data_IF_867454833283
#
_entry.id   IF_867454833283
#
_cell.length_a   1.000
_cell.length_b   1.000
_cell.length_c   1.000
_cell.angle_alpha   90.00
_cell.angle_beta   90.00
_cell.angle_gamma   90.00
#
_symmetry.space_group_name_H-M   'P 1'
#
loop_
_entity.id
_entity.type
_entity.pdbx_description
1 polymer ?
#
# COMPACT_ATOMS: atom_id res chain seq x y z
N UNK A 1 -35.25 0.70 8.40
CA UNK A 1 -33.94 0.55 8.84
C UNK A 1 -33.61 1.66 9.58
N UNK A 2 -33.38 1.59 11.13
CA UNK A 2 -33.35 2.35 12.12
C UNK A 2 -31.69 3.30 11.74
N UNK A 3 -30.95 2.05 10.90
CA UNK A 3 -29.61 2.54 10.53
C UNK A 3 -29.18 2.44 9.33
N UNK A 4 -28.64 3.00 8.63
CA UNK A 4 -28.20 2.38 6.98
C UNK A 4 -26.85 3.30 7.64
N UNK A 5 -25.52 1.81 7.33
CA UNK A 5 -24.27 2.47 6.67
C UNK A 5 -23.86 2.17 5.65
N UNK A 6 -23.11 3.04 5.26
CA UNK A 6 -22.01 3.15 4.04
C UNK A 6 -21.01 3.36 3.84
N UNK A 7 -20.89 2.10 3.14
CA UNK A 7 -19.48 1.53 2.93
C UNK A 7 -19.70 1.58 1.01
N UNK A 8 -19.52 2.48 0.37
CA UNK A 8 -18.95 2.57 -1.03
C UNK A 8 -17.48 2.87 -1.61
N UNK A 9 -16.55 2.91 -2.51
CA UNK A 9 -15.83 3.50 -2.60
C UNK A 9 -16.11 4.17 -3.39
N UNK A 10 -15.05 5.30 -2.47
CA UNK A 10 -14.53 6.47 -2.93
C UNK A 10 -13.02 6.79 -3.13
N UNK A 11 -12.92 6.23 -4.41
CA UNK A 11 -11.39 6.47 -4.87
C UNK A 11 -10.66 7.84 -5.09
N UNK A 12 -9.07 8.15 -5.46
CA UNK A 12 -8.18 8.93 -5.57
C UNK A 12 -7.64 8.71 -7.07
N UNK A 13 -8.34 9.21 -8.02
CA UNK A 13 -7.81 8.57 -9.43
C UNK A 13 -6.39 9.35 -10.20
N UNK A 14 -5.48 8.66 -9.75
CA UNK A 14 -3.82 9.82 -10.13
C UNK A 14 -4.19 9.32 -11.85
N UNK A 15 -3.69 10.66 -12.32
CA UNK A 15 -3.46 10.43 -14.07
C UNK A 15 -2.09 9.87 -14.40
N UNK A 16 -0.83 10.76 -13.76
CA UNK A 16 0.24 10.22 -13.59
C UNK A 16 0.95 9.54 -12.76
N UNK A 17 2.04 8.12 -13.17
CA UNK A 17 2.58 8.17 -11.96
C UNK A 17 3.60 8.82 -11.52
N UNK A 18 3.59 8.70 -9.81
CA UNK A 18 4.52 9.69 -9.53
C UNK A 18 3.86 11.29 -9.35
N UNK A 19 2.55 11.62 -9.65
CA UNK A 19 2.00 13.01 -9.75
C UNK A 19 0.64 12.68 -9.19
N UNK A 20 0.64 12.88 -7.75
CA UNK A 20 -0.92 12.85 -6.98
C UNK A 20 -1.48 13.80 -7.31
N UNK A 21 -0.87 15.63 -7.59
CA UNK A 21 -1.73 16.31 -7.73
C UNK A 21 -2.47 16.82 -9.23
N UNK A 22 -2.29 15.67 -10.02
CA UNK A 22 -2.84 16.10 -11.09
C UNK A 22 -4.17 14.46 -10.99
N UNK A 23 -4.87 13.98 -9.92
CA UNK A 23 -5.20 13.34 -10.01
C UNK A 23 -6.62 14.10 -9.02
N UNK A 24 -7.86 13.25 -9.10
CA UNK A 24 -9.08 13.63 -8.82
C UNK A 24 -9.94 12.81 -7.71
N UNK A 25 -10.54 12.87 -6.19
CA UNK A 25 -11.64 12.55 -5.74
C UNK A 25 -12.72 11.52 -6.96
N UNK A 26 -13.36 10.17 -6.87
CA UNK A 26 -14.65 9.74 -7.73
C UNK A 26 -15.93 9.79 -7.06
N UNK A 27 -16.52 10.68 -6.41
CA UNK A 27 -17.74 10.68 -5.59
C UNK A 27 -18.86 10.23 -6.08
N UNK A 28 -19.21 9.73 -7.36
CA UNK A 28 -19.99 9.93 -8.30
C UNK A 28 -21.01 8.82 -7.48
N UNK A 29 -20.14 7.85 -6.91
CA UNK A 29 -21.09 6.48 -6.37
C UNK A 29 -22.03 6.96 -4.88
N UNK A 30 -21.03 7.62 -4.05
CA UNK A 30 -21.64 8.04 -2.83
C UNK A 30 -22.56 8.79 -3.21
N UNK A 31 -22.47 10.14 -3.63
CA UNK A 31 -23.37 10.95 -4.06
C UNK A 31 -24.80 10.38 -4.75
N UNK A 32 -24.64 9.58 -5.84
CA UNK A 32 -25.82 8.29 -6.14
C UNK A 32 -26.74 7.79 -4.99
N UNK A 33 -25.70 7.31 -4.18
CA UNK A 33 -26.23 6.54 -2.64
C UNK A 33 -26.71 7.38 -1.84
N UNK A 34 -25.96 8.74 -1.40
CA UNK A 34 -27.03 9.52 -0.34
C UNK A 34 -28.05 10.12 -1.35
N UNK A 35 -28.17 10.00 -2.66
CA UNK A 35 -29.35 10.80 -3.24
C UNK A 35 -30.69 9.71 -2.83
N UNK A 36 -30.70 8.16 -3.20
CA UNK A 36 -31.17 7.27 -3.09
C UNK A 36 -31.74 7.02 -1.61
N UNK A 37 -30.91 7.11 -0.71
CA UNK A 37 -30.79 7.35 0.83
C UNK A 37 -31.46 7.95 1.21
N UNK A 38 -31.57 9.46 0.69
CA UNK A 38 -32.28 10.43 1.05
C UNK A 38 -33.85 10.57 0.79
N UNK A 39 -34.11 10.03 -0.74
CA UNK A 39 -35.21 9.38 -0.79
C UNK A 39 -36.31 8.90 -0.09
N UNK A 40 -35.60 7.83 0.39
CA UNK A 40 -36.49 6.84 0.58
C UNK A 40 -36.25 6.34 2.30
N UNK A 41 -35.09 6.69 3.46
CA UNK A 41 -35.23 6.68 4.72
C UNK A 41 -36.18 7.63 5.63
N UNK A 42 -36.62 7.08 6.97
CA UNK A 42 -37.39 7.46 7.63
C UNK A 42 -36.84 8.83 8.37
N UNK A 43 -37.34 9.96 8.62
CA UNK A 43 -36.24 11.08 9.43
C UNK A 43 -35.91 10.50 10.55
N UNK A 44 -36.14 9.16 11.28
CA UNK A 44 -35.59 8.99 12.35
C UNK A 44 -34.27 7.82 12.35
N UNK A 45 -33.83 7.61 10.87
CA UNK A 45 -32.86 6.83 10.53
C UNK A 45 -31.73 7.24 10.74
N UNK A 46 -30.73 6.96 11.70
CA UNK A 46 -29.14 7.06 11.47
C UNK A 46 -28.61 6.80 9.90
N UNK A 47 -28.15 7.66 8.92
CA UNK A 47 -26.85 7.36 8.40
C UNK A 47 -25.53 8.08 8.68
N UNK A 48 -24.91 6.49 8.74
CA UNK A 48 -23.62 6.17 9.04
C UNK A 48 -22.68 5.90 7.56
N UNK A 49 -21.98 7.08 7.22
CA UNK A 49 -20.94 7.02 6.72
C UNK A 49 -19.41 6.12 7.28
N UNK A 50 -19.07 4.84 6.70
CA UNK A 50 -17.99 4.24 7.03
C UNK A 50 -16.75 4.40 5.93
N UNK A 51 -17.46 4.47 4.59
CA UNK A 51 -16.32 5.12 3.76
C UNK A 51 -15.40 6.11 3.73
N UNK A 52 -14.14 5.53 3.40
CA UNK A 52 -12.89 6.71 3.53
C UNK A 52 -13.31 8.11 2.50
N UNK A 53 -13.60 9.11 2.88
CA UNK A 53 -13.79 10.30 2.05
C UNK A 53 -13.06 11.43 2.18
N UNK A 54 -12.97 12.25 1.31
CA UNK A 54 -12.30 13.50 1.32
C UNK A 54 -13.16 14.18 2.88
N UNK A 55 -11.95 15.20 3.71
CA UNK A 55 -12.26 15.57 4.70
C UNK A 55 -13.95 16.70 4.04
N UNK A 56 -14.35 17.42 4.57
CA UNK A 56 -15.41 17.99 4.57
C UNK A 56 -16.71 17.45 3.64
N UNK A 57 -16.64 16.13 3.09
CA UNK A 57 -17.69 15.08 2.47
C UNK A 57 -18.57 15.25 3.07
N UNK A 58 -18.56 14.76 4.36
CA UNK A 58 -20.22 14.56 5.20
C UNK A 58 -20.87 15.68 5.53
N UNK A 59 -20.19 16.82 5.33
CA UNK A 59 -20.82 18.11 5.97
C UNK A 59 -21.27 18.97 4.48
N UNK A 60 -20.64 18.82 4.12
CA UNK A 60 -21.01 19.90 2.28
C UNK A 60 -20.84 19.25 1.68
N UNK A 61 -20.90 18.01 1.55
CA UNK A 61 -21.92 17.31 0.42
C UNK A 61 -23.01 16.34 0.50
N UNK A 62 -22.47 15.29 1.81
CA UNK A 62 -24.03 14.40 1.92
C UNK A 62 -25.02 15.15 2.81
N UNK A 63 -24.73 15.85 3.85
CA UNK A 63 -25.31 16.18 4.46
C UNK A 63 -26.29 17.28 3.68
N UNK A 64 -26.02 18.39 2.76
CA UNK A 64 -26.55 18.80 1.70
C UNK A 64 -27.94 18.34 0.59
N UNK A 65 -27.10 17.05 0.30
CA UNK A 65 -28.05 16.02 -0.49
C UNK A 65 -29.56 15.70 0.57
N UNK A 66 -28.98 15.52 1.39
CA UNK A 66 -29.92 14.50 2.74
C UNK A 66 -31.20 15.50 3.09
N UNK A 67 -30.49 16.89 3.13
CA UNK A 67 -31.49 17.94 3.69
C UNK A 67 -32.44 18.29 2.15
N UNK A 68 -31.59 18.18 1.05
CA UNK A 68 -32.79 18.76 -0.01
C UNK A 68 -33.85 17.21 -0.39
N UNK A 69 -33.68 16.70 0.07
CA UNK A 69 -34.00 15.15 0.09
C UNK A 69 -35.43 14.96 0.59
N UNK A 70 -35.34 15.40 1.93
CA UNK A 70 -35.94 16.02 3.19
C UNK A 70 -36.79 17.08 2.92
N UNK A 71 -36.45 18.30 2.23
CA UNK A 71 -37.23 18.87 1.70
C UNK A 71 -38.67 18.70 0.69
N UNK A 72 -37.78 17.96 -0.03
CA UNK A 72 -38.77 17.16 -1.31
C UNK A 72 -39.90 16.62 -0.84
N UNK A 73 -39.63 15.97 0.26
CA UNK A 73 -40.46 15.29 1.07
C UNK A 73 -41.21 15.87 2.22
N UNK A 74 -41.72 16.86 2.09
CA UNK A 74 -42.00 17.87 2.89
C UNK A 74 -41.78 17.41 5.01
N UNK A 75 -40.23 16.79 4.78
CA UNK A 75 -40.16 16.48 5.81
C UNK A 75 -39.18 17.92 6.66
N UNK A 76 -39.38 18.23 7.98
CA UNK A 76 -39.03 19.37 8.78
C UNK A 76 -37.71 19.01 9.86
N UNK A 77 -37.60 18.14 9.93
CA UNK A 77 -36.62 17.40 10.66
C UNK A 77 -35.73 17.37 10.28
N UNK A 78 -34.24 17.31 10.64
CA UNK A 78 -32.70 17.71 10.16
C UNK A 78 -32.33 16.25 10.24
N UNK A 79 -31.85 15.69 8.83
CA UNK A 79 -31.38 14.00 8.74
C UNK A 79 -29.99 13.96 10.10
N UNK A 80 -30.24 12.47 10.43
CA UNK A 80 -29.43 12.16 11.27
C UNK A 80 -28.62 11.28 10.88
N UNK A 81 -27.09 12.13 10.54
CA UNK A 81 -25.72 11.79 9.82
C UNK A 81 -24.98 11.94 10.33
N UNK A 82 -23.71 10.55 10.35
CA UNK A 82 -22.75 10.70 11.00
C UNK A 82 -21.66 9.76 10.43
N UNK A 83 -20.58 10.04 10.54
CA UNK A 83 -19.24 9.67 10.20
C UNK A 83 -18.61 8.96 11.27
N UNK A 84 -18.53 7.55 10.89
CA UNK A 84 -17.04 6.89 11.26
C UNK A 84 -16.20 6.09 10.31
N UNK A 85 -14.86 5.89 10.67
CA UNK A 85 -14.13 4.97 9.84
C UNK A 85 -13.93 3.37 10.55
N UNK A 86 -13.36 3.33 9.32
CA UNK A 86 -12.79 1.88 9.30
C UNK A 86 -11.00 1.67 9.68
N UNK A 87 -11.12 0.42 10.41
CA UNK A 87 -9.62 0.36 10.73
C UNK A 87 -9.60 -1.25 10.47
N UNK A 88 -9.62 -2.24 9.55
CA UNK A 88 -9.59 -3.48 8.83
C UNK A 88 -8.48 -3.73 9.11
N UNK A 89 -7.97 -4.87 8.99
CA UNK A 89 -6.76 -5.72 8.26
C UNK A 89 -7.28 -6.91 7.89
N UNK A 90 -6.97 -7.16 6.44
CA UNK A 90 -7.09 -8.60 6.13
C UNK A 90 -6.35 -9.77 6.83
N UNK A 91 -6.55 -10.90 6.66
CA UNK A 91 -6.18 -11.86 7.07
C UNK A 91 -7.26 -12.60 8.19
N UNK A 92 -6.79 -14.06 8.68
CA UNK A 92 -7.10 -14.65 9.65
C UNK A 92 -7.81 -13.96 11.32
N UNK A 93 -8.21 -12.50 11.09
CA UNK A 93 -8.59 -11.76 12.57
C UNK A 93 -9.20 -10.52 11.97
N UNK A 94 -9.54 -11.15 10.92
CA UNK A 94 -10.79 -9.94 10.43
C UNK A 94 -11.66 -9.78 10.53
N UNK A 95 -12.97 -10.21 11.52
CA UNK A 95 -14.35 -10.08 12.55
C UNK A 95 -13.45 -9.23 13.65
N UNK A 96 -12.23 -10.08 14.20
CA UNK A 96 -11.53 -9.33 15.21
C UNK A 96 -11.20 -7.93 14.93
N UNK A 97 -10.46 -7.46 13.74
CA UNK A 97 -9.33 -6.10 13.67
C UNK A 97 -10.90 -5.25 13.59
N UNK A 98 -12.06 -5.63 13.14
CA UNK A 98 -13.22 -4.91 13.23
C UNK A 98 -14.01 -4.33 14.84
N UNK A 99 -13.80 -5.59 15.28
CA UNK A 99 -14.33 -5.48 16.67
C UNK A 99 -13.95 -5.02 17.87
N UNK A 100 -12.63 -5.29 18.02
CA UNK A 100 -11.82 -5.38 18.96
C UNK A 100 -10.28 -4.39 18.68
N UNK A 101 -11.15 -3.29 18.39
CA UNK A 101 -10.29 -2.15 17.75
C UNK A 101 -10.72 -0.53 18.21
N UNK A 102 -9.97 0.29 18.40
CA UNK A 102 -10.13 1.65 18.87
C UNK A 102 -10.56 2.24 17.56
N UNK A 103 -12.21 2.85 17.88
CA UNK A 103 -13.19 3.43 16.59
C UNK A 103 -13.07 5.14 16.48
N UNK A 104 -13.27 6.19 15.93
CA UNK A 104 -13.79 7.00 16.15
C UNK A 104 -14.54 7.40 15.17
N UNK A 105 -15.88 8.56 16.04
CA UNK A 105 -17.00 8.67 15.00
C UNK A 105 -17.25 10.48 15.59
N UNK A 106 -18.31 10.88 14.32
CA UNK A 106 -18.83 12.32 14.98
C UNK A 106 -20.18 12.26 14.37
N UNK A 107 -20.78 13.15 14.36
CA UNK A 107 -22.32 13.57 14.34
C UNK A 107 -22.45 14.88 13.82
N UNK A 108 -23.25 15.08 12.81
CA UNK A 108 -23.21 16.05 12.44
C UNK A 108 -24.63 17.47 13.28
N UNK A 109 -25.10 16.73 14.16
CA UNK A 109 -25.84 17.05 15.25
C UNK A 109 -25.89 16.61 16.08
N UNK A 110 -26.20 16.92 17.66
CA UNK A 110 -26.69 16.14 18.73
C UNK A 110 -27.24 15.06 18.86
N UNK A 111 -28.07 14.82 17.91
CA UNK A 111 -29.04 13.66 17.98
C UNK A 111 -28.63 12.62 17.39
N UNK A 112 -27.52 12.92 16.01
CA UNK A 112 -27.11 11.98 15.00
C UNK A 112 -25.66 11.59 16.16
N UNK A 113 -25.13 12.13 16.77
CA UNK A 113 -23.86 12.17 17.50
C UNK A 113 -24.13 11.31 18.77
N UNK A 114 -25.42 11.25 19.46
CA UNK A 114 -25.92 10.26 20.48
C UNK A 114 -25.99 8.52 19.80
N UNK A 115 -26.71 8.74 18.41
CA UNK A 115 -27.43 7.89 18.30
C UNK A 115 -26.17 6.65 17.48
N UNK A 116 -24.94 7.45 16.76
CA UNK A 116 -23.79 7.08 16.28
C UNK A 116 -23.29 6.28 17.24
N UNK A 117 -23.10 6.98 18.56
CA UNK A 117 -21.88 6.71 19.98
C UNK A 117 -22.73 5.40 20.33
N UNK A 118 -24.25 5.33 20.36
CA UNK A 118 -25.14 3.84 20.95
C UNK A 118 -24.63 2.94 20.12
N UNK A 119 -24.86 3.33 18.66
CA UNK A 119 -25.13 2.30 17.81
C UNK A 119 -23.15 1.56 18.01
N UNK A 120 -22.60 1.87 17.73
CA UNK A 120 -21.12 1.88 17.76
C UNK A 120 -20.82 0.90 19.18
N UNK A 121 -21.06 1.71 20.38
CA UNK A 121 -20.87 1.14 21.44
C UNK A 121 -21.88 -0.53 21.53
N UNK A 122 -22.79 -0.78 20.99
CA UNK A 122 -23.66 -1.86 20.66
C UNK A 122 -23.13 -3.13 19.90
N UNK A 123 -21.62 -2.62 18.67
CA UNK A 123 -21.29 -3.89 18.40
C UNK A 123 -20.08 -3.62 18.18
N UNK A 124 -19.24 -2.83 18.67
CA UNK A 124 -18.00 -2.70 19.15
C UNK A 124 -17.46 -3.17 20.47
N UNK A 125 -16.11 -3.78 20.62
CA UNK A 125 -15.68 -3.89 22.22
C UNK A 125 -14.94 -2.76 22.93
N UNK A 126 -16.23 -1.42 22.95
CA UNK A 126 -16.37 -0.32 23.26
C UNK A 126 -15.36 -0.48 25.11
N UNK A 127 -15.65 -1.09 25.43
CA UNK A 127 -15.22 -1.53 27.86
C UNK A 127 -13.32 -2.27 27.13
N UNK A 128 -12.95 -2.65 26.22
CA UNK A 128 -11.41 -2.58 26.03
C UNK A 128 -11.14 -1.69 25.02
N UNK A 129 -11.83 -1.60 24.31
CA UNK A 129 -11.46 -0.27 22.81
C UNK A 129 -12.50 1.10 23.13
N UNK A 130 -12.13 2.23 24.08
CA UNK A 130 -13.01 3.27 24.37
C UNK A 130 -13.36 3.77 22.93
N UNK A 131 -14.31 4.36 22.52
CA UNK A 131 -14.80 5.01 21.22
C UNK A 131 -14.34 6.74 21.44
N UNK A 132 -13.88 7.08 20.52
CA UNK A 132 -13.44 8.66 20.21
C UNK A 132 -14.47 9.22 19.68
N UNK A 133 -15.30 10.37 20.57
CA UNK A 133 -16.06 11.12 19.83
C UNK A 133 -15.92 12.30 19.41
N UNK A 134 -15.46 12.84 18.16
CA UNK A 134 -15.23 14.02 17.75
C UNK A 134 -16.15 14.71 17.40
N UNK A 135 -15.97 16.14 17.90
CA UNK A 135 -16.98 17.30 17.74
C UNK A 135 -17.44 17.78 16.45
N UNK A 136 -17.20 17.33 15.17
CA UNK A 136 -17.54 17.23 13.88
C UNK A 136 -17.10 16.37 12.90
N UNK A 137 -18.01 15.88 12.10
CA UNK A 137 -17.71 15.08 11.10
C UNK A 137 -16.15 15.21 10.34
N UNK A 138 -16.00 16.60 9.63
CA UNK A 138 -14.93 16.37 8.81
C UNK A 138 -13.26 16.56 10.16
N UNK A 139 -13.20 16.43 11.18
CA UNK A 139 -12.49 15.67 12.12
C UNK A 139 -12.12 14.83 12.03
N UNK A 140 -13.26 13.80 11.87
CA UNK A 140 -13.25 12.24 12.14
C UNK A 140 -12.90 11.69 10.37
N UNK A 141 -13.29 12.50 10.13
CA UNK A 141 -13.00 11.92 8.34
C UNK A 141 -11.27 12.48 7.96
N UNK A 142 -10.90 13.66 8.94
CA UNK A 142 -9.22 14.27 8.89
C UNK A 142 -8.69 13.22 9.27
N UNK A 143 -9.09 12.81 10.51
CA UNK A 143 -8.19 11.81 11.60
C UNK A 143 -7.73 10.50 10.82
N UNK A 144 -8.75 9.91 9.74
CA UNK A 144 -8.58 8.69 8.77
C UNK A 144 -7.55 9.53 7.81
N UNK A 145 -7.70 10.21 7.32
CA UNK A 145 -6.39 10.97 6.11
C UNK A 145 -4.76 10.93 6.71
N UNK A 146 -5.21 11.75 7.86
CA UNK A 146 -3.77 12.01 8.42
C UNK A 146 -2.85 10.61 9.23
N UNK A 147 -3.71 9.74 9.85
CA UNK A 147 -3.42 9.09 10.21
C UNK A 147 -2.42 7.91 8.87
N UNK A 148 -2.99 7.48 7.45
CA UNK A 148 -2.51 6.90 6.98
C UNK A 148 -1.52 7.69 5.80
N UNK A 149 -1.81 9.02 6.02
CA UNK A 149 -0.74 9.92 5.30
C UNK A 149 0.37 9.97 6.19
N UNK A 150 0.08 9.94 7.38
CA UNK A 150 1.66 9.95 8.21
C UNK A 150 2.74 8.71 7.83
N UNK A 151 1.82 7.54 7.97
CA UNK A 151 2.85 6.11 7.55
C UNK A 151 3.13 6.28 6.36
N UNK A 152 2.57 6.73 5.61
CA UNK A 152 3.09 6.68 3.96
C UNK A 152 3.92 8.24 3.92
N UNK A 153 4.43 8.80 4.60
CA UNK A 153 5.57 9.80 4.94
C UNK A 153 6.49 9.57 5.87
N UNK A 154 6.32 8.75 6.92
CA UNK A 154 7.89 7.90 6.99
C UNK A 154 7.96 6.89 6.32
N UNK A 155 7.64 6.15 5.38
CA UNK A 155 8.21 5.66 4.22
C UNK A 155 8.81 5.97 3.55
N UNK A 156 7.91 7.22 2.83
CA UNK A 156 8.90 8.14 1.77
C UNK A 156 10.23 8.49 2.19
N UNK A 157 10.17 9.18 3.55
CA UNK A 157 11.23 9.75 4.28
C UNK A 157 12.18 8.22 4.59
N UNK A 158 11.94 7.34 5.02
CA UNK A 158 13.07 6.03 5.20
C UNK A 158 13.24 6.10 3.70
N UNK A 159 12.72 5.59 2.23
CA UNK A 159 13.13 5.51 0.68
C UNK A 159 14.66 6.78 1.28
N UNK A 160 14.28 7.64 1.20
CA UNK A 160 15.10 8.94 0.71
C UNK A 160 16.07 8.67 1.94
N UNK A 161 16.56 7.78 3.15
CA UNK A 161 17.92 7.45 3.69
C UNK A 161 18.09 5.88 3.45
N UNK A 162 17.22 5.25 2.37
CA UNK A 162 17.78 4.37 1.90
C UNK A 162 18.26 4.22 0.87
N UNK A 163 18.49 4.89 -0.09
CA UNK A 163 19.06 5.61 -1.45
C UNK A 163 20.24 5.79 -0.79
N UNK A 164 20.53 6.81 1.02
CA UNK A 164 21.34 7.60 0.82
C UNK A 164 22.52 5.94 1.46
N UNK A 165 22.05 5.07 2.15
CA UNK A 165 22.66 4.23 2.88
C UNK A 165 22.77 3.18 2.06
N UNK A 166 22.59 2.88 0.85
CA UNK A 166 23.00 2.27 -0.39
C UNK A 166 24.29 2.99 -1.27
N UNK A 167 24.32 4.12 -1.19
CA UNK A 167 25.60 4.67 -1.47
C UNK A 167 26.40 5.20 -0.75
N UNK A 168 26.51 4.92 1.02
CA UNK A 168 27.37 5.32 1.51
C UNK A 168 27.37 4.08 2.07
N UNK A 169 27.52 2.72 2.47
CA UNK A 169 27.71 1.50 2.74
C UNK A 169 27.30 1.44 4.19
N UNK A 170 26.03 2.04 4.35
CA UNK A 170 25.28 1.80 5.77
C UNK A 170 24.22 0.07 5.44
N UNK A 171 24.19 0.00 6.94
CA UNK A 171 22.82 -0.90 6.82
C UNK A 171 22.09 0.13 7.54
N UNK A 172 20.84 0.10 6.95
CA UNK A 172 19.52 1.08 7.36
C UNK A 172 18.63 0.54 8.04
N UNK A 173 19.05 -0.97 8.10
CA UNK A 173 18.24 -1.77 9.01
C UNK A 173 18.81 -1.69 10.61
N UNK A 174 20.05 -2.00 10.49
CA UNK A 174 20.69 -1.45 11.97
C UNK A 174 20.39 -0.27 12.16
N UNK A 175 20.48 0.56 11.76
CA UNK A 175 20.40 2.05 11.82
C UNK A 175 19.27 2.20 12.44
N UNK A 176 17.95 1.77 12.10
CA UNK A 176 16.12 1.62 12.11
C UNK A 176 16.37 0.67 13.61
N UNK A 177 16.60 -0.17 14.07
CA UNK A 177 16.81 -1.14 14.98
C UNK A 177 17.02 -0.50 16.27
N UNK A 178 18.45 0.17 16.59
CA UNK A 178 19.04 1.14 17.30
C UNK A 178 18.47 2.66 17.47
N UNK A 179 17.74 3.15 16.56
CA UNK A 179 16.59 4.04 16.86
C UNK A 179 15.73 3.59 17.74
N UNK A 180 14.78 2.51 17.11
CA UNK A 180 13.74 1.98 18.06
C UNK A 180 13.55 1.27 19.31
N UNK A 181 14.74 1.29 19.92
CA UNK A 181 15.08 1.26 21.38
C UNK A 181 14.67 2.45 22.05
N UNK A 182 14.26 4.08 21.57
CA UNK A 182 13.82 4.76 22.26
C UNK A 182 11.76 5.08 21.77
N UNK A 183 11.28 4.95 22.88
CA UNK A 183 10.20 4.47 23.30
C UNK A 183 9.56 5.53 21.90
N UNK A 184 9.69 6.93 21.82
CA UNK A 184 9.18 7.56 20.73
C UNK A 184 9.52 7.97 19.46
N UNK A 185 10.27 6.72 18.88
CA UNK A 185 11.06 6.40 17.67
C UNK A 185 10.21 4.53 17.13
N UNK A 186 9.69 4.23 17.95
CA UNK A 186 9.87 2.85 17.89
C UNK A 186 8.87 2.54 16.78
N UNK A 187 8.33 3.41 16.01
CA UNK A 187 6.95 3.14 14.84
C UNK A 187 7.86 3.64 13.69
N UNK A 188 9.08 3.63 13.45
CA UNK A 188 9.93 3.20 12.24
C UNK A 188 9.68 2.19 12.07
N UNK A 189 9.64 1.80 10.16
CA UNK A 189 9.36 0.95 9.57
C UNK A 189 10.28 1.04 8.42
N UNK A 190 10.85 -0.13 7.93
CA UNK A 190 11.70 -0.26 6.97
C UNK A 190 10.49 -0.19 5.61
N UNK A 191 11.29 0.82 4.35
CA UNK A 191 10.50 1.50 3.56
C UNK A 191 9.86 0.18 2.54
N UNK A 192 10.52 -0.92 2.47
CA UNK A 192 10.15 -2.05 1.35
C UNK A 192 10.06 -1.11 -0.26
N UNK A 193 9.86 -2.23 -1.04
CA UNK A 193 9.61 -1.46 -2.29
C UNK A 193 8.45 -0.31 -3.07
N UNK A 194 7.52 -0.47 -1.96
CA UNK A 194 6.26 0.39 -2.85
C UNK A 194 5.38 0.19 -1.49
N UNK A 195 4.31 0.94 -1.08
CA UNK A 195 3.49 0.86 -0.42
C UNK A 195 2.00 0.46 -1.00
N UNK A 196 1.74 -0.44 -0.07
CA UNK A 196 -0.05 -0.84 -0.96
C UNK A 196 -1.00 -1.06 0.63
N UNK A 197 -2.51 -1.77 -0.47
CA UNK A 197 -3.23 -1.79 0.01
C UNK A 197 -4.27 -0.44 -0.78
N UNK A 198 -5.57 -0.27 -0.47
CA UNK A 198 -6.39 1.08 -0.98
C UNK A 198 -6.13 2.14 -0.03
N UNK A 199 -5.34 2.21 0.83
CA UNK A 199 -5.43 3.49 1.65
C UNK A 199 -4.22 4.17 1.33
N UNK A 200 -3.06 3.82 2.06
CA UNK A 200 -1.89 4.11 1.75
C UNK A 200 -1.54 5.06 0.53
N UNK A 201 -1.78 4.27 -0.78
CA UNK A 201 -1.89 5.44 -1.78
C UNK A 201 -2.03 6.43 -2.13
N UNK A 202 -3.58 6.43 -1.67
CA UNK A 202 -4.68 7.05 -2.19
C UNK A 202 -5.26 8.38 -1.30
N UNK A 203 -5.13 8.17 0.02
CA UNK A 203 -6.01 8.72 1.03
C UNK A 203 -5.23 10.32 0.97
N UNK A 204 -3.92 10.37 1.07
CA UNK A 204 -3.10 11.99 1.03
C UNK A 204 -3.46 12.85 -0.22
N UNK A 205 -4.13 11.85 -0.99
CA UNK A 205 -4.96 12.64 -2.24
C UNK A 205 -6.02 13.16 -1.86
N UNK A 206 -7.07 12.13 -1.42
CA UNK A 206 -7.93 12.58 -1.13
C UNK A 206 -8.03 14.12 0.28
N UNK A 207 -7.36 14.42 0.89
CA UNK A 207 -7.02 15.65 1.62
C UNK A 207 -6.65 16.53 0.68
N UNK A 208 -5.82 16.50 -0.25
CA UNK A 208 -5.13 17.79 -1.30
C UNK A 208 -6.27 17.81 -1.71
N UNK A 209 -7.37 16.88 -2.26
CA UNK A 209 -8.33 17.19 -3.37
C UNK A 209 -9.40 18.03 -2.84
N UNK A 210 -10.12 17.56 -1.38
CA UNK A 210 -10.76 18.67 -0.30
C UNK A 210 -10.03 20.01 -0.09
N UNK A 211 -8.93 19.83 0.45
CA UNK A 211 -8.56 21.56 0.49
C UNK A 211 -8.84 22.51 -1.30
N UNK A 212 -8.31 21.97 -2.27
CA UNK A 212 -8.85 22.92 -3.07
C UNK A 212 -10.19 22.93 -3.23
N UNK A 213 -11.14 21.78 -3.42
CA UNK A 213 -12.33 21.78 -4.10
C UNK A 213 -13.59 21.43 -3.34
N UNK A 214 -13.46 20.88 -2.25
CA UNK A 214 -14.69 21.38 -1.23
C UNK A 214 -14.30 21.98 -0.21
N UNK A 215 -13.65 22.33 -0.10
CA UNK A 215 -13.42 23.93 1.07
C UNK A 215 -12.72 25.30 0.05
N UNK A 216 -12.52 25.30 -1.17
CA UNK A 216 -12.41 25.82 -2.01
C UNK A 216 -10.94 27.29 -1.67
N UNK A 217 -9.85 26.10 -0.95
CA UNK A 217 -8.53 26.74 -1.04
C UNK A 217 -7.62 27.08 -1.70
N UNK A 218 -6.94 27.65 -2.43
CA UNK A 218 -6.09 27.98 -3.42
C UNK A 218 -4.62 28.16 -3.29
N UNK A 219 -3.72 28.13 -1.68
CA UNK A 219 -3.06 28.36 -1.49
C UNK A 219 -2.10 26.45 -1.52
N UNK A 220 -0.98 27.00 -1.15
CA UNK A 220 -0.38 25.76 -1.40
C UNK A 220 0.62 25.30 -0.26
N UNK A 221 -0.49 24.55 0.59
CA UNK A 221 0.15 23.80 1.65
C UNK A 221 0.56 22.46 2.08
N UNK A 222 0.20 21.89 0.78
CA UNK A 222 0.63 20.37 0.76
C UNK A 222 1.88 20.13 0.56
N UNK A 223 2.88 20.38 0.86
CA UNK A 223 4.35 20.03 0.39
C UNK A 223 4.51 18.37 1.13
N UNK A 224 4.78 18.39 1.78
CA UNK A 224 4.92 17.19 2.50
C UNK A 224 4.13 15.57 2.36
N UNK A 225 3.06 15.56 2.11
CA UNK A 225 2.04 14.68 1.80
C UNK A 225 2.07 14.01 0.25
N UNK A 226 1.99 15.02 -0.73
CA UNK A 226 2.06 15.22 -2.23
C UNK A 226 3.40 14.32 -2.57
N UNK A 227 4.68 14.88 -2.39
CA UNK A 227 5.96 14.63 -1.97
C UNK A 227 5.93 12.95 -1.74
N UNK A 228 5.51 12.39 -0.80
CA UNK A 228 5.54 11.13 0.37
C UNK A 228 4.86 10.82 -0.62
N UNK A 229 3.73 10.63 -1.26
CA UNK A 229 3.13 9.45 -2.39
C UNK A 229 3.71 9.43 -3.47
N UNK A 230 4.01 10.96 -4.18
CA UNK A 230 4.67 10.70 -5.52
C UNK A 230 6.28 9.38 -5.39
N UNK A 231 6.97 10.01 -4.04
CA UNK A 231 8.27 8.87 -4.10
C UNK A 231 7.70 7.61 -3.86
N UNK A 232 6.65 7.18 -2.81
CA UNK A 232 6.40 5.74 -2.95
C UNK A 232 5.47 5.37 -4.14
N UNK A 233 4.67 5.66 -4.67
CA UNK A 233 4.62 5.26 -6.04
C UNK A 233 5.97 5.04 -6.96
N UNK A 234 6.99 5.82 -7.02
CA UNK A 234 8.38 5.57 -7.76
C UNK A 234 9.23 4.42 -7.34
N UNK A 235 9.07 4.64 -6.13
CA UNK A 235 10.27 3.59 -5.16
C UNK A 235 10.53 2.39 -5.73
N UNK A 236 9.55 1.46 -5.99
CA UNK A 236 9.97 -0.01 -6.58
C UNK A 236 10.82 0.35 -7.98
N UNK A 237 10.57 1.32 -8.74
CA UNK A 237 11.64 1.49 -9.38
C UNK A 237 12.91 0.95 -9.80
N UNK A 238 13.33 1.23 -8.69
CA UNK A 238 14.80 1.47 -7.96
C UNK A 238 15.12 -0.10 -7.78
N UNK A 239 14.49 -1.34 -7.35
CA UNK A 239 14.45 -2.56 -7.61
C UNK A 239 14.91 -3.40 -8.69
N UNK A 240 14.34 -2.68 -10.10
CA UNK A 240 14.63 -3.17 -11.17
C UNK A 240 15.82 -2.36 -11.65
N UNK A 241 16.42 -1.36 -11.09
CA UNK A 241 17.60 -0.35 -11.38
C UNK A 241 18.48 -1.21 -10.77
N UNK A 242 18.52 -1.97 -9.33
CA UNK A 242 19.35 -3.00 -8.95
C UNK A 242 19.50 -4.32 -9.11
N UNK A 243 18.53 -4.99 -9.82
CA UNK A 243 18.15 -6.60 -10.30
C UNK A 243 19.39 -5.85 -12.16
N UNK A 244 19.08 -5.13 -12.60
CA UNK A 244 20.04 -4.40 -13.68
C UNK A 244 21.45 -4.86 -13.49
N UNK A 245 21.93 -3.81 -12.61
CA UNK A 245 23.30 -3.89 -11.72
C UNK A 245 24.27 -5.13 -11.13
N UNK A 246 22.74 -5.94 -10.72
CA UNK A 246 23.48 -7.14 -9.91
C UNK A 246 23.89 -8.11 -11.38
N UNK A 247 22.85 -8.30 -12.06
CA UNK A 247 22.92 -9.19 -13.90
C UNK A 247 24.03 -8.45 -14.36
N UNK A 248 24.30 -6.78 -14.91
CA UNK A 248 25.46 -6.45 -14.69
C UNK A 248 26.88 -6.59 -14.12
N UNK A 249 26.67 -6.44 -13.27
CA UNK A 249 27.85 -7.02 -12.34
C UNK A 249 28.67 -8.75 -12.68
N UNK A 250 27.21 -9.51 -12.89
CA UNK A 250 27.73 -10.74 -13.61
C UNK A 250 27.92 -10.74 -14.94
N UNK A 251 28.56 -10.07 -15.66
CA UNK A 251 28.55 -9.70 -17.07
C UNK A 251 27.38 -10.03 -18.02
N UNK A 252 26.04 -10.21 -17.46
CA UNK A 252 24.48 -10.52 -17.80
C UNK A 252 23.76 -9.56 -18.61
N UNK A 253 22.90 -9.18 -19.33
CA UNK A 253 21.98 -8.28 -19.61
C UNK A 253 20.84 -8.50 -19.10
N UNK A 254 20.09 -7.66 -19.07
CA UNK A 254 18.65 -7.54 -18.34
C UNK A 254 17.49 -8.27 -19.45
N UNK A 255 17.39 -7.38 -20.60
CA UNK A 255 17.06 -8.47 -21.91
C UNK A 255 16.97 -9.83 -22.27
N UNK A 256 15.71 -10.43 -21.86
CA UNK A 256 15.65 -11.71 -21.92
C UNK A 256 16.11 -12.84 -20.88
N UNK A 257 16.67 -11.98 -19.56
CA UNK A 257 16.79 -12.21 -18.58
C UNK A 257 16.07 -13.27 -17.89
N UNK A 258 15.55 -14.61 -17.31
CA UNK A 258 14.66 -15.28 -16.48
C UNK A 258 15.20 -14.69 -14.74
N UNK A 259 13.83 -13.68 -14.38
CA UNK A 259 13.94 -12.83 -12.94
C UNK A 259 12.66 -13.76 -12.51
N UNK A 260 12.88 -14.33 -11.33
CA UNK A 260 11.93 -14.74 -10.30
C UNK A 260 11.60 -14.38 -9.18
N UNK A 261 10.60 -13.04 -9.38
CA UNK A 261 9.92 -12.30 -8.22
C UNK A 261 9.25 -13.63 -6.95
N UNK A 262 9.43 -13.20 -5.62
CA UNK A 262 9.20 -14.00 -4.51
C UNK A 262 8.43 -13.26 -3.78
N UNK A 263 6.80 -13.08 -4.07
CA UNK A 263 5.76 -11.87 -3.07
C UNK A 263 5.21 -10.87 -4.14
N UNK A 264 4.16 -11.47 -4.46
CA UNK A 264 3.13 -10.56 -5.39
C UNK A 264 2.85 -9.69 -4.22
N UNK A 265 1.99 -10.09 -3.22
CA UNK A 265 1.29 -9.56 -2.00
C UNK A 265 1.96 -8.37 -1.42
N UNK A 266 1.12 -7.12 -1.52
CA UNK A 266 1.92 -6.12 -0.61
C UNK A 266 2.19 -6.09 1.06
N UNK A 267 1.64 -7.16 1.67
CA UNK A 267 1.94 -7.64 2.72
C UNK A 267 2.57 -8.51 2.65
N UNK A 268 3.17 -9.15 4.07
CA UNK A 268 3.51 -9.92 4.49
C UNK A 268 2.26 -11.49 5.02
N UNK A 269 2.25 -12.71 4.85
CA UNK A 269 1.41 -13.72 4.84
C UNK A 269 -0.05 -13.37 4.56
N UNK A 270 0.00 -12.59 3.55
CA UNK A 270 -1.56 -12.56 3.12
C UNK A 270 -1.75 -12.74 1.95
N UNK A 271 -2.85 -12.55 0.78
CA UNK A 271 -3.27 -13.05 -0.18
C UNK A 271 -4.08 -11.47 -1.09
N UNK A 272 -2.84 -10.02 -0.78
CA UNK A 272 -3.70 -9.43 -1.15
C UNK A 272 -2.70 -8.31 -2.30
N UNK A 273 -2.78 -8.31 -3.60
CA UNK A 273 -2.17 -7.95 -4.52
C UNK A 273 -2.29 -6.18 -4.83
N UNK A 274 -3.14 -5.44 -4.08
CA UNK A 274 -4.17 -3.87 -4.40
C UNK A 274 -2.90 -3.03 -3.76
N UNK A 275 -2.79 -2.15 -5.27
CA UNK A 275 -1.35 -1.53 -5.22
C UNK A 275 0.16 -1.73 -4.77
N UNK A 276 -0.13 -3.29 -4.93
CA UNK A 276 1.43 -3.56 -4.47
C UNK A 276 2.59 -3.41 -4.76
N UNK A 277 3.45 -2.92 -4.35
CA UNK A 277 4.95 -2.36 -4.47
C UNK A 277 5.72 -3.81 -5.59
N UNK A 278 5.31 -4.85 -5.59
CA UNK A 278 5.95 -5.70 -6.31
C UNK A 278 5.07 -5.63 -7.73
N UNK A 279 4.29 -4.86 -8.07
CA UNK A 279 3.50 -4.51 -9.26
C UNK A 279 4.68 -3.74 -10.03
N UNK A 280 5.12 -2.69 -9.71
CA UNK A 280 5.79 -1.63 -9.67
C UNK A 280 7.35 -2.74 -10.63
N UNK A 281 7.67 -3.41 -9.94
CA UNK A 281 9.13 -3.97 -10.12
C UNK A 281 8.66 -4.74 -11.07
N UNK A 282 7.85 -5.60 -11.30
CA UNK A 282 7.48 -6.21 -12.36
C UNK A 282 7.24 -5.57 -13.86
N UNK A 283 6.35 -4.85 -14.09
CA UNK A 283 6.23 -3.66 -14.69
C UNK A 283 6.89 -3.14 -15.59
N UNK A 284 8.21 -2.58 -14.27
CA UNK A 284 9.46 -2.17 -14.98
C UNK A 284 10.60 -3.17 -15.42
N UNK A 285 10.37 -4.04 -14.78
CA UNK A 285 11.82 -5.41 -15.10
C UNK A 285 11.25 -5.77 -16.91
N UNK A 286 9.90 -5.70 -16.59
CA UNK A 286 9.06 -6.12 -18.22
C UNK A 286 9.60 -5.24 -19.36
N UNK A 287 9.22 -4.10 -18.89
CA UNK A 287 9.60 -2.84 -19.89
C UNK A 287 11.36 -2.95 -20.08
N UNK A 288 11.91 -3.36 -19.26
CA UNK A 288 13.50 -3.36 -19.53
C UNK A 288 13.90 -4.78 -20.81
N UNK A 289 12.97 -5.60 -20.93
CA UNK A 289 12.82 -6.57 -21.34
C UNK A 289 13.23 -8.00 -21.00
N UNK A 290 12.60 -7.92 -19.36
CA UNK A 290 13.40 -9.12 -19.05
C UNK A 290 12.03 -10.05 -18.93
N UNK A 291 11.91 -11.46 -18.74
CA UNK A 291 11.20 -12.53 -18.34
C UNK A 291 11.02 -13.06 -17.05
N UNK A 292 9.66 -12.00 -16.66
CA UNK A 292 9.25 -12.33 -15.45
C UNK A 292 8.28 -13.06 -14.91
N UNK A 293 8.82 -13.69 -13.98
CA UNK A 293 7.82 -15.15 -13.17
C UNK A 293 7.92 -14.84 -11.91
N UNK A 294 6.56 -15.08 -11.67
CA UNK A 294 6.01 -14.86 -10.08
C UNK A 294 5.58 -16.33 -9.28
N UNK A 295 6.22 -15.94 -7.88
CA UNK A 295 5.77 -17.06 -7.02
C UNK A 295 5.34 -16.36 -5.95
N UNK A 296 4.37 -16.82 -4.99
CA UNK A 296 3.73 -16.19 -3.98
C UNK A 296 2.75 -17.60 -2.85
N UNK A 297 2.72 -17.99 -2.40
CA UNK A 297 2.63 -19.05 -1.46
C UNK A 297 1.56 -18.72 -1.12
N UNK A 298 0.47 -17.50 -1.05
CA UNK A 298 -1.34 -17.28 -1.06
C UNK A 298 -1.98 -17.01 -2.07
N UNK A 299 -1.08 -16.60 -3.26
CA UNK A 299 -2.18 -15.95 -4.01
C UNK A 299 -2.12 -16.87 -5.33
N UNK A 300 -3.46 -16.83 -5.87
CA UNK A 300 -3.63 -18.09 -6.88
C UNK A 300 -3.21 -17.65 -8.20
N UNK A 301 -4.08 -15.97 -8.60
CA UNK A 301 -3.99 -15.02 -9.40
C UNK A 301 -4.17 -13.52 -9.39
N UNK A 302 -3.21 -13.37 -10.23
CA UNK A 302 -2.77 -11.60 -10.26
C UNK A 302 -3.52 -10.84 -10.63
N UNK A 303 -5.01 -10.57 -10.94
CA UNK A 303 -5.85 -9.85 -12.21
C UNK A 303 -5.19 -8.31 -12.32
N UNK A 304 -4.39 -8.31 -11.39
CA UNK A 304 -3.89 -6.81 -11.95
C UNK A 304 -2.65 -6.77 -13.11
N UNK A 305 -2.22 -8.39 -13.21
CA UNK A 305 -1.48 -8.15 -14.33
C UNK A 305 -2.12 -9.36 -15.96
N UNK A 306 -3.29 -9.90 -15.07
CA UNK A 306 -3.69 -11.31 -16.26
C UNK A 306 -4.69 -10.34 -16.80
N UNK A 307 -5.26 -9.28 -16.10
CA UNK A 307 -6.95 -8.25 -16.50
C UNK A 307 -6.48 -7.04 -16.62
N UNK A 308 -5.37 -6.88 -17.73
CA UNK A 308 -5.03 -5.23 -17.61
C UNK A 308 -5.95 -4.41 -17.74
N UNK A 309 -7.06 -4.69 -19.36
CA UNK A 309 -8.01 -4.11 -19.77
C UNK A 309 -9.02 -3.92 -18.98
N UNK A 310 -9.64 -4.35 -18.32
CA UNK A 310 -10.56 -4.56 -17.20
C UNK A 310 -10.34 -4.40 -15.64
N UNK A 311 -9.39 -4.84 -15.09
CA UNK A 311 -9.10 -4.46 -13.81
C UNK A 311 -7.76 -3.76 -12.82
N UNK A 312 -8.41 -2.83 -12.29
CA UNK A 312 -9.63 -2.62 -11.46
C UNK A 312 -10.74 -2.28 -12.01
N UNK A 313 -10.62 -1.54 -13.13
CA UNK A 313 -11.48 -0.93 -13.59
C UNK A 313 -11.00 -0.62 -15.29
N UNK A 314 -11.58 -0.59 -16.37
CA UNK A 314 -11.06 0.09 -17.92
C UNK A 314 -10.50 1.20 -17.80
N UNK A 315 -8.70 1.09 -18.12
CA UNK A 315 -8.38 2.17 -18.24
C UNK A 315 -7.91 2.47 -16.61
N UNK A 316 -7.93 2.07 -16.24
CA UNK A 316 -6.90 2.15 -14.10
C UNK A 316 -6.14 1.28 -14.21
N UNK A 317 -5.46 0.24 -14.89
CA UNK A 317 -4.66 -0.59 -14.82
C UNK A 317 -3.29 0.25 -14.60
N UNK A 318 -2.70 -0.25 -13.90
CA UNK A 318 -1.09 0.50 -14.14
C UNK A 318 -0.13 0.24 -15.34
N UNK A 319 -0.90 -0.51 -16.15
CA UNK A 319 -0.02 -1.05 -17.61
C UNK A 319 0.03 0.37 -18.46
N UNK A 320 -0.61 1.52 -18.90
CA UNK A 320 -0.95 2.60 -19.48
C UNK A 320 0.58 3.37 -18.98
N UNK A 321 1.30 3.12 -17.92
CA UNK A 321 2.32 3.95 -17.47
C UNK A 321 3.62 3.19 -18.00
N UNK A 322 3.65 2.51 -18.60
CA UNK A 322 4.56 1.42 -18.67
C UNK A 322 4.50 0.81 -20.11
N UNK A 323 5.86 0.47 -20.61
CA UNK A 323 6.07 0.01 -22.08
C UNK A 323 6.24 -1.86 -22.03
N UNK A 324 5.43 -2.42 -23.03
CA UNK A 324 6.08 -3.96 -23.37
C UNK A 324 5.04 -4.43 -22.40
N UNK A 325 3.82 -4.43 -22.00
CA UNK A 325 3.06 -4.84 -21.07
C UNK A 325 2.77 -6.00 -21.23
N UNK A 326 2.04 -6.68 -22.97
CA UNK A 326 0.58 -7.19 -23.48
C UNK A 326 1.81 -8.91 -22.49
N UNK A 327 2.45 -9.03 -22.89
CA UNK A 327 3.10 -10.18 -22.26
C UNK A 327 2.66 -10.91 -20.89
N UNK A 328 2.38 -9.77 -20.07
CA UNK A 328 2.24 -9.72 -18.87
C UNK A 328 0.19 -10.38 -18.64
N UNK A 329 -0.23 -10.56 -19.15
CA UNK A 329 -1.77 -11.45 -19.28
C UNK A 329 -1.30 -12.73 -19.46
N UNK A 330 -0.15 -13.06 -19.87
CA UNK A 330 0.32 -14.38 -19.79
C UNK A 330 0.95 -14.86 -18.11
N UNK A 331 1.33 -13.79 -17.28
CA UNK A 331 1.78 -14.76 -16.12
C UNK A 331 1.13 -15.49 -15.41
N UNK A 332 1.39 -16.63 -14.42
CA UNK A 332 0.62 -16.99 -13.75
C UNK A 332 1.73 -17.25 -12.17
N UNK A 333 0.86 -17.26 -11.51
CA UNK A 333 1.81 -17.14 -10.02
C UNK A 333 2.05 -18.60 -9.52
N UNK A 334 3.26 -18.90 -9.64
CA UNK A 334 3.77 -20.51 -9.31
C UNK A 334 3.58 -20.65 -7.62
N UNK A 335 3.02 -21.84 -7.58
CA UNK A 335 2.88 -22.24 -6.12
C UNK A 335 4.25 -23.22 -5.66
N UNK A 336 4.56 -23.99 -6.42
CA UNK A 336 6.21 -24.76 -5.89
C UNK A 336 7.45 -23.74 -6.48
N UNK A 337 7.61 -23.13 -4.84
CA UNK A 337 9.11 -22.79 -4.92
C UNK A 337 10.71 -23.21 -5.78
N UNK A 338 10.43 -24.51 -5.45
CA UNK A 338 11.69 -25.12 -6.19
C UNK A 338 11.26 -24.78 -7.52
N UNK A 339 10.18 -25.56 -8.43
CA UNK A 339 10.27 -25.59 -9.80
C UNK A 339 10.56 -23.95 -10.19
N UNK A 340 9.74 -23.13 -9.97
CA UNK A 340 9.67 -22.00 -9.91
C UNK A 340 11.54 -20.97 -10.33
N UNK A 341 12.15 -21.87 -8.98
CA UNK A 341 13.41 -21.58 -8.70
C UNK A 341 14.64 -21.81 -10.12
N UNK A 342 13.57 -22.97 -10.65
CA UNK A 342 14.55 -23.32 -12.28
C UNK A 342 15.32 -22.75 -12.73
N UNK A 343 16.02 -23.01 -13.81
CA UNK A 343 17.25 -21.75 -15.12
C UNK A 343 16.65 -19.75 -14.64
N UNK A 344 16.63 -19.54 -13.09
CA UNK A 344 16.31 -18.48 -13.03
C UNK A 344 17.63 -17.41 -13.25
N UNK A 345 18.17 -16.32 -13.45
CA UNK A 345 19.00 -15.39 -13.87
C UNK A 345 19.73 -14.24 -12.51
N UNK A 346 18.24 -14.05 -11.67
CA UNK A 346 17.53 -13.57 -10.84
C UNK A 346 16.66 -13.69 -9.62
N UNK A 347 16.89 -13.62 -8.68
CA UNK A 347 16.10 -13.62 -7.29
C UNK A 347 15.94 -12.30 -6.61
N UNK A 348 14.22 -12.14 -6.61
CA UNK A 348 13.87 -10.84 -6.01
C UNK A 348 12.65 -11.63 -4.82
N UNK A 349 13.51 -11.10 -3.83
CA UNK A 349 12.76 -11.10 -2.35
C UNK A 349 11.87 -10.03 -2.09
N UNK A 350 10.78 -9.44 -2.92
CA UNK A 350 10.17 -8.83 -2.61
C UNK A 350 9.02 -8.82 -1.46
N UNK A 351 8.86 -9.67 -1.07
CA UNK A 351 7.78 -9.52 0.28
C UNK A 351 8.40 -10.59 1.14
N UNK A 352 8.11 -10.32 2.80
CA UNK A 352 8.75 -11.27 3.60
C UNK A 352 8.15 -12.29 4.19
N UNK A 353 7.46 -12.98 2.84
CA UNK A 353 6.47 -14.45 3.80
C UNK A 353 7.78 -15.05 4.19
N UNK A 354 6.98 -16.16 5.19
CA UNK A 354 7.06 -16.99 6.15
C UNK A 354 8.19 -18.08 5.10
N UNK A 355 7.69 -18.54 4.35
CA UNK A 355 8.99 -19.81 3.47
C UNK A 355 10.27 -18.68 3.06
N UNK A 356 10.35 -18.00 2.35
CA UNK A 356 11.13 -17.15 2.22
C UNK A 356 12.07 -16.73 3.08
N UNK A 357 12.23 -16.49 4.36
CA UNK A 357 12.71 -16.24 5.69
C UNK A 357 13.61 -17.38 6.09
N UNK A 358 13.31 -18.57 5.39
CA UNK A 358 13.59 -19.81 5.72
C UNK A 358 14.58 -20.14 4.76
N UNK A 359 15.05 -19.67 3.35
CA UNK A 359 15.40 -19.67 2.48
C UNK A 359 17.20 -19.91 2.64
N UNK A 360 17.74 -21.54 1.83
CA UNK A 360 19.19 -21.25 2.22
C UNK A 360 19.66 -20.97 0.56
N UNK A 361 21.04 -20.30 0.71
CA UNK A 361 21.58 -19.87 -0.68
C UNK A 361 22.37 -21.05 -1.30
N UNK A 362 22.81 -22.26 -0.33
CA UNK A 362 22.87 -23.23 -1.66
C UNK A 362 22.00 -24.00 -2.17
N UNK A 363 20.99 -24.09 -1.51
CA UNK A 363 19.78 -24.71 -1.93
C UNK A 363 19.13 -23.67 -3.10
N UNK A 364 19.09 -22.75 -3.03
CA UNK A 364 19.18 -21.47 -4.45
C UNK A 364 19.65 -21.88 -5.14
N UNK A 365 20.94 -21.58 -4.90
CA UNK A 365 21.67 -21.92 -6.22
C UNK A 365 21.90 -23.37 -6.71
N UNK A 366 21.82 -24.47 -6.12
CA UNK A 366 21.25 -25.72 -6.74
C UNK A 366 19.76 -25.90 -7.44
N UNK A 367 18.93 -25.22 -7.08
CA UNK A 367 17.27 -25.01 -7.92
C UNK A 367 17.64 -24.69 -9.53
N UNK A 368 18.23 -23.25 -9.00
CA UNK A 368 18.95 -22.52 -10.40
C UNK A 368 19.46 -22.77 -11.41
N UNK A 369 20.31 -23.86 -10.48
CA UNK A 369 21.02 -24.25 -11.45
C UNK A 369 22.96 -23.46 -11.82
N UNK A 370 22.88 -22.92 -10.70
CA UNK A 370 24.34 -22.16 -10.98
C UNK A 370 24.02 -20.68 -10.44
N UNK A 371 25.21 -19.57 -10.20
CA UNK A 371 25.45 -18.38 -9.63
C UNK A 371 24.48 -17.80 -10.09
N UNK A 372 23.67 -16.70 -9.20
CA UNK A 372 22.38 -15.81 -9.83
C UNK A 372 22.99 -14.15 -8.90
N UNK A 373 21.84 -13.51 -9.60
CA UNK A 373 21.33 -12.06 -9.16
C UNK A 373 20.20 -12.44 -7.49
N UNK A 374 20.79 -11.64 -6.72
CA UNK A 374 20.12 -11.51 -5.29
C UNK A 374 19.26 -10.20 -5.19
N UNK A 375 18.04 -10.39 -5.01
CA UNK A 375 18.38 -8.38 -4.42
C UNK A 375 16.79 -8.94 -3.66
N UNK A 376 17.03 -8.39 -2.60
CA UNK A 376 16.77 -8.29 -1.36
C UNK A 376 15.96 -7.01 -0.62
N UNK A 377 14.17 -6.56 -1.22
CA UNK A 377 13.45 -5.34 -0.65
C UNK A 377 13.20 -5.36 0.49
N UNK A 378 13.37 -6.50 1.59
CA UNK A 378 12.92 -5.79 3.17
C UNK A 378 14.06 -6.62 3.88
N UNK A 379 15.20 -6.54 3.76
CA UNK A 379 16.78 -7.00 4.56
C UNK A 379 16.55 -8.45 5.23
N UNK A 380 15.79 -9.31 4.42
CA UNK A 380 15.52 -10.88 4.71
C UNK A 380 16.80 -11.35 5.35
N UNK A 381 17.80 -10.52 3.86
CA UNK A 381 19.23 -12.09 4.06
C UNK A 381 19.74 -11.31 5.63
N UNK A 382 20.25 -12.38 6.33
CA UNK A 382 21.31 -11.81 7.16
C UNK A 382 22.72 -11.50 6.70
N UNK A 383 23.50 -11.36 6.87
CA UNK A 383 25.11 -10.84 6.75
C UNK A 383 26.11 -12.49 6.15
N UNK A 384 25.46 -13.26 7.05
CA UNK A 384 25.65 -14.65 6.39
C UNK A 384 25.45 -15.45 5.53
N UNK A 385 23.96 -14.92 5.06
CA UNK A 385 23.56 -15.62 3.93
C UNK A 385 23.84 -15.07 2.71
N UNK A 386 24.25 -13.14 3.15
CA UNK A 386 24.83 -12.56 1.78
C UNK A 386 26.47 -13.03 1.64
N UNK A 387 27.14 -13.08 2.73
CA UNK A 387 28.54 -13.55 2.40
C UNK A 387 28.40 -15.15 1.34
N UNK A 388 27.48 -15.76 1.91
CA UNK A 388 27.11 -17.68 1.32
C UNK A 388 27.12 -17.55 0.01
N UNK A 389 26.11 -16.45 -0.41
CA UNK A 389 26.00 -16.14 -1.91
C UNK A 389 27.32 -15.82 -2.36
N UNK A 390 28.39 -14.49 -2.05
CA UNK A 390 29.47 -14.14 -2.83
C UNK A 390 30.55 -15.46 -2.73
N UNK A 391 30.51 -16.25 -1.96
CA UNK A 391 31.09 -17.55 -2.07
C UNK A 391 30.83 -18.66 -2.85
N UNK A 392 29.68 -18.43 -3.42
CA UNK A 392 29.06 -18.93 -4.33
C UNK A 392 29.41 -18.65 -5.67
N UNK A 393 29.36 -16.95 -5.84
CA UNK A 393 29.67 -16.66 -6.92
C UNK A 393 28.34 -15.86 -7.43
N UNK A 394 27.84 -16.00 -6.95
CA UNK A 394 26.54 -14.83 -6.70
C UNK A 394 27.07 -13.21 -6.57
N UNK A 395 25.80 -12.32 -7.18
CA UNK A 395 25.83 -11.33 -6.61
C UNK A 395 24.93 -10.68 -5.93
N UNK A 396 24.67 -9.60 -4.99
CA UNK A 396 23.96 -9.58 -4.09
C UNK A 396 23.49 -8.40 -3.88
N UNK A 397 22.46 -7.35 -3.96
CA UNK A 397 21.95 -6.03 -3.76
C UNK A 397 20.12 -6.14 -3.09
N UNK A 398 20.48 -4.48 -2.09
CA UNK A 398 19.68 -5.01 -1.16
C UNK A 398 19.02 -3.83 -1.17
N UNK A 399 17.92 -3.34 -0.87
CA UNK A 399 17.30 -1.65 -0.58
C UNK A 399 17.79 -1.68 0.63
N UNK A 400 18.60 -0.13 0.51
CA UNK A 400 19.25 0.33 2.04
C UNK A 400 20.16 -0.10 3.08
N UNK A 401 21.55 -1.32 2.11
CA UNK A 401 22.03 -2.12 3.09
C UNK A 401 23.13 -1.94 2.14
N UNK A 402 23.90 -0.70 1.95
CA UNK A 402 24.98 -0.28 1.09
C UNK A 402 26.22 -1.50 1.98
N UNK A 403 26.44 -1.48 3.19
CA UNK A 403 27.07 -2.76 3.77
C UNK A 403 27.74 -3.53 3.03
N UNK A 404 26.69 -4.26 2.16
CA UNK A 404 26.43 -5.64 1.57
C UNK A 404 28.31 -5.71 0.60
N UNK A 405 28.90 -4.16 0.02
CA UNK A 405 30.23 -4.41 -0.93
C UNK A 405 31.66 -4.51 -0.04
N UNK A 406 30.92 -4.34 1.67
CA UNK A 406 32.20 -4.71 2.25
C UNK A 406 32.42 -6.37 2.69
N UNK A 407 30.93 -6.74 2.93
CA UNK A 407 31.06 -8.17 3.26
C UNK A 407 31.30 -8.78 1.47
N UNK A 408 31.16 -8.28 0.14
CA UNK A 408 31.95 -8.91 -0.95
C UNK A 408 33.13 -8.72 -0.99
N UNK A 409 33.96 -7.71 -0.80
CA UNK A 409 35.44 -7.47 -0.52
C UNK A 409 35.99 -8.21 0.21
N UNK A 410 35.36 -8.31 1.44
CA UNK A 410 36.14 -9.58 2.62
C UNK A 410 35.71 -11.04 1.81
N UNK A 411 34.79 -11.48 1.42
CA UNK A 411 35.19 -12.95 0.49
C UNK A 411 35.93 -13.30 -0.73
N UNK A 412 36.43 -11.55 -1.45
CA UNK A 412 37.24 -12.02 -1.93
C UNK A 412 38.80 -11.84 -2.13
N UNK A 413 38.73 -11.10 -0.72
CA UNK A 413 40.39 -11.07 0.01
C UNK A 413 40.67 -12.20 0.60
N UNK A 414 39.72 -13.30 0.96
CA UNK A 414 39.88 -14.54 1.34
C UNK A 414 40.31 -15.72 0.45
N UNK A 415 39.78 -15.25 -1.03
CA UNK A 415 40.41 -16.19 -2.35
C UNK A 415 41.18 -15.69 -2.87
N UNK A 416 42.15 -14.22 -2.67
CA UNK A 416 43.46 -14.32 -3.46
C UNK A 416 44.27 -14.54 -1.91
#
# INVERSE_FOLDING_TARGET
>A
ADCVVIDVQCDYLKKDLGQLRTGSTDMAALEATMKTIGQKIQPNCLVLIETTVAPGTTEFVAWPILKKAFAARNIKTEPLLAHSFERVMPGKNYVASIRDFWRVCSGCNAEARKRVEKFLREVLNTEEFPLTVMDRPIESETTKIIENSYRATILAFLDEWSLFSERNGVDLIKVIKAIKMRPTHNNMIFPGPGIGGYCLPKDGGLGYWAYKHLLGFDDDIFKITTTAININDTRGLHVATLTRDALRNMGRYIAGANILLCGASYRQDVADTRYSGSEIVVRRLTEMGADVRVHDPYLEHWYELEQQDSYPAPGHSWARFFHNQEQLKEIRVENDLQAAMKKIEALILAVPHEPYLKLNPDDIVKWAGGPLAIIDCFGILEDEKIRRYFELGCEVKALGRGHIQRIKESVRSKKT
#
